data_IF_911461241324
#
_entry.id   IF_911461241324
#
_cell.length_a   1.000
_cell.length_b   1.000
_cell.length_c   1.000
_cell.angle_alpha   90.00
_cell.angle_beta   90.00
_cell.angle_gamma   90.00
#
_symmetry.space_group_name_H-M   'P 1'
#
loop_
_entity.id
_entity.type
_entity.pdbx_description
1 polymer ?
#
# COMPACT_ATOMS: atom_id res chain seq x y z
N UNK A 1 -10.12 -5.02 21.02
CA UNK A 1 -9.76 -4.61 19.80
C UNK A 1 -10.00 -2.81 20.54
N UNK A 2 -9.39 -2.11 20.79
CA UNK A 2 -8.65 -0.82 20.39
C UNK A 2 -9.65 0.00 18.95
N UNK A 3 -9.88 0.96 19.26
CA UNK A 3 -10.39 1.95 17.95
C UNK A 3 -9.22 2.20 16.93
N UNK A 4 -8.14 2.06 17.88
CA UNK A 4 -7.21 2.71 16.71
C UNK A 4 -6.21 1.21 16.37
N UNK A 5 -6.73 -0.12 16.76
CA UNK A 5 -6.30 -1.16 16.45
C UNK A 5 -7.49 -1.75 15.12
N UNK A 6 -8.79 -1.55 15.06
CA UNK A 6 -9.51 -1.61 14.35
C UNK A 6 -9.29 -0.92 12.65
N UNK A 7 -9.12 0.45 13.41
CA UNK A 7 -8.56 1.90 12.33
C UNK A 7 -7.29 0.64 11.75
N UNK A 8 -6.41 0.08 12.22
CA UNK A 8 -5.02 -0.63 11.83
C UNK A 8 -5.43 -1.64 10.93
N UNK A 9 -6.37 -2.45 11.42
CA UNK A 9 -6.71 -3.35 10.23
C UNK A 9 -7.61 -3.03 8.92
N UNK A 10 -7.92 -2.01 9.26
CA UNK A 10 -9.13 -1.58 8.02
C UNK A 10 -8.46 -0.88 7.23
N UNK A 11 -7.47 -0.27 7.58
CA UNK A 11 -6.08 0.47 6.86
C UNK A 11 -5.37 -0.61 5.84
N UNK A 12 -4.90 -1.55 6.58
CA UNK A 12 -4.50 -2.62 5.69
C UNK A 12 -5.05 -3.17 4.90
N UNK A 13 -6.49 -3.78 5.56
CA UNK A 13 -7.54 -4.55 4.50
C UNK A 13 -7.51 -3.46 3.25
N UNK A 14 -7.54 -2.53 3.49
CA UNK A 14 -7.42 -1.32 2.22
C UNK A 14 -6.55 -1.52 1.31
N UNK A 15 -5.06 -0.82 2.03
CA UNK A 15 -3.91 -1.22 1.38
C UNK A 15 -3.62 -2.58 0.26
N UNK A 16 -4.02 -3.46 0.98
CA UNK A 16 -3.99 -4.90 0.47
C UNK A 16 -4.97 -4.81 -0.82
N UNK A 17 -6.29 -3.98 -0.88
CA UNK A 17 -7.17 -4.34 -1.64
C UNK A 17 -6.41 -3.44 -2.70
N UNK A 18 -5.87 -2.37 -2.50
CA UNK A 18 -5.22 -1.29 -3.87
C UNK A 18 -4.33 -1.84 -4.38
N UNK A 19 -3.25 -2.32 -3.59
CA UNK A 19 -2.20 -3.26 -4.32
C UNK A 19 -2.67 -4.29 -4.89
N UNK A 20 -3.45 -5.25 -4.62
CA UNK A 20 -3.89 -6.08 -5.08
C UNK A 20 -4.88 -6.07 -7.02
N UNK A 21 -5.54 -5.14 -6.67
CA UNK A 21 -6.36 -4.22 -7.90
C UNK A 21 -5.60 -3.42 -8.85
N UNK A 22 -4.42 -2.87 -8.12
CA UNK A 22 -3.16 -2.29 -8.98
C UNK A 22 -2.64 -3.12 -9.56
N UNK A 23 -1.92 -4.59 -9.15
CA UNK A 23 -1.32 -5.25 -9.58
C UNK A 23 -1.85 -5.62 -10.96
N UNK A 24 -3.23 -6.50 -10.65
CA UNK A 24 -4.50 -7.03 -11.52
C UNK A 24 -4.48 -5.99 -12.94
N UNK A 25 -4.91 -4.67 -12.72
CA UNK A 25 -4.77 -3.78 -14.14
C UNK A 25 -3.65 -3.39 -14.86
N UNK A 26 -2.78 -3.40 -13.75
CA UNK A 26 -1.42 -3.13 -14.71
C UNK A 26 -0.84 -4.35 -15.37
N UNK A 27 -0.22 -5.20 -14.59
CA UNK A 27 -0.06 -6.01 -14.77
C UNK A 27 -0.58 -7.55 -15.15
N UNK A 28 -1.63 -7.33 -15.99
CA UNK A 28 -2.96 -8.44 -16.37
C UNK A 28 -3.53 -9.29 -15.18
N UNK A 29 -4.06 -10.11 -15.77
CA UNK A 29 -4.45 -11.73 -15.30
C UNK A 29 -3.34 -12.73 -14.92
N UNK A 30 -3.12 -13.66 -14.20
CA UNK A 30 -2.24 -13.96 -13.88
C UNK A 30 -2.15 -15.27 -15.02
N UNK A 31 -1.66 -15.78 -16.16
CA UNK A 31 -1.48 -16.83 -16.74
C UNK A 31 -2.14 -18.27 -16.10
N UNK A 32 -1.57 -18.58 -15.11
CA UNK A 32 -1.77 -19.67 -13.84
C UNK A 32 -3.37 -20.02 -12.89
N UNK A 33 -4.00 -18.73 -12.85
CA UNK A 33 -5.21 -18.58 -13.10
C UNK A 33 -6.12 -19.31 -14.45
N UNK A 34 -7.00 -19.79 -14.17
CA UNK A 34 -8.22 -19.94 -15.28
C UNK A 34 -8.72 -18.47 -15.01
N UNK A 35 -9.15 -18.70 -16.42
CA UNK A 35 -9.57 -17.17 -17.11
C UNK A 35 -11.38 -16.77 -16.77
N UNK A 36 -11.21 -15.61 -15.62
CA UNK A 36 -12.43 -15.37 -15.61
C UNK A 36 -12.43 -13.63 -15.24
N UNK A 37 -11.40 -13.01 -15.88
CA UNK A 37 -10.96 -11.74 -16.06
C UNK A 37 -12.17 -10.61 -16.12
N UNK A 38 -12.96 -10.91 -17.57
CA UNK A 38 -14.05 -10.36 -18.02
C UNK A 38 -15.08 -10.55 -16.63
N UNK A 39 -15.73 -11.63 -16.05
CA UNK A 39 -16.57 -11.58 -15.10
C UNK A 39 -15.80 -10.95 -13.57
N UNK A 40 -14.84 -11.16 -13.35
CA UNK A 40 -14.23 -10.50 -12.24
C UNK A 40 -14.39 -8.99 -12.48
N UNK A 41 -13.90 -8.38 -13.13
CA UNK A 41 -13.25 -7.03 -13.45
C UNK A 41 -15.01 -6.29 -13.23
N UNK A 42 -15.59 -7.32 -14.02
CA UNK A 42 -17.24 -6.19 -13.82
C UNK A 42 -18.18 -6.49 -12.34
N UNK A 43 -17.58 -7.39 -11.68
CA UNK A 43 -18.30 -7.90 -10.78
C UNK A 43 -17.14 -7.02 -9.76
N UNK A 44 -15.83 -6.60 -9.86
CA UNK A 44 -15.11 -5.66 -8.99
C UNK A 44 -15.70 -4.32 -9.23
N UNK A 45 -15.92 -3.88 -10.03
CA UNK A 45 -16.65 -2.48 -10.73
C UNK A 45 -17.79 -2.03 -9.90
N UNK A 46 -18.96 -2.88 -10.17
CA UNK A 46 -20.40 -3.06 -9.57
C UNK A 46 -19.83 -3.13 -7.81
N UNK A 47 -19.61 -3.79 -7.41
CA UNK A 47 -19.43 -3.50 -5.94
C UNK A 47 -18.74 -2.59 -5.23
N UNK A 48 -17.04 -1.95 -5.94
CA UNK A 48 -16.80 -1.22 -5.72
C UNK A 48 -17.44 0.32 -5.28
N UNK A 49 -18.11 0.34 -6.33
CA UNK A 49 -18.45 1.73 -6.71
C UNK A 49 -19.80 1.65 -5.62
N UNK A 50 -20.66 0.47 -5.21
CA UNK A 50 -21.34 0.75 -3.71
C UNK A 50 -20.71 0.48 -2.54
N UNK A 51 -19.58 0.21 -2.79
CA UNK A 51 -19.08 0.40 -1.42
C UNK A 51 -18.30 1.79 -0.96
N UNK A 52 -17.58 2.09 -2.44
CA UNK A 52 -17.17 3.52 -2.47
C UNK A 52 -18.84 4.63 -1.63
N UNK A 53 -19.26 4.18 -2.10
CA UNK A 53 -20.40 5.09 -1.71
C UNK A 53 -20.91 5.19 -0.45
N UNK A 54 -21.01 4.03 -0.19
CA UNK A 54 -21.33 3.85 1.73
C UNK A 54 -20.63 4.70 2.56
N UNK A 55 -18.81 3.91 1.89
CA UNK A 55 -17.49 4.51 2.67
C UNK A 55 -17.40 6.28 2.94
N UNK A 56 -18.08 6.94 1.92
CA UNK A 56 -17.95 7.99 1.51
C UNK A 56 -19.15 8.91 2.42
N UNK A 57 -20.44 8.27 2.60
CA UNK A 57 -21.96 8.50 3.03
C UNK A 57 -21.11 8.68 4.95
N UNK A 58 -20.56 7.23 5.32
CA UNK A 58 -20.07 7.19 6.13
C UNK A 58 -18.99 8.08 6.64
N UNK A 59 -18.18 8.39 6.13
CA UNK A 59 -16.85 9.50 6.27
C UNK A 59 -17.30 11.04 6.34
N UNK A 60 -18.29 10.99 6.09
CA UNK A 60 -18.72 12.73 5.74
C UNK A 60 -20.04 12.65 7.02
N UNK A 61 -20.38 11.36 8.00
CA UNK A 61 -21.33 11.47 9.09
C UNK A 61 -20.34 11.42 10.14
N UNK A 62 -18.94 10.86 10.10
CA UNK A 62 -18.48 10.57 11.45
C UNK A 62 -17.29 11.68 11.75
N UNK A 63 -17.38 12.76 10.86
CA UNK A 63 -16.47 13.96 11.16
C UNK A 63 -16.50 14.47 12.82
N UNK A 64 -17.35 14.19 14.08
CA UNK A 64 -17.41 14.62 14.82
C UNK A 64 -16.31 13.91 15.92
N UNK A 65 -16.53 12.88 15.87
CA UNK A 65 -15.52 11.93 16.95
C UNK A 65 -14.38 11.60 16.92
N UNK A 66 -13.14 12.34 16.89
CA UNK A 66 -12.07 11.76 16.81
C UNK A 66 -11.61 11.19 18.03
N UNK A 67 -11.38 9.98 18.59
CA UNK A 67 -11.00 9.02 19.44
C UNK A 67 -10.27 9.63 20.46
N UNK A 68 -10.26 9.69 21.42
CA UNK A 68 -9.10 10.32 22.22
C UNK A 68 -7.76 9.75 22.26
N UNK A 69 -6.85 9.63 21.89
CA UNK A 69 -5.70 9.35 21.28
C UNK A 69 -4.70 9.42 23.50
N UNK A 70 -4.97 8.15 23.17
CA UNK A 70 -3.79 8.01 24.39
C UNK A 70 -2.30 8.03 24.29
N UNK A 71 -1.74 8.21 25.38
CA UNK A 71 0.28 8.28 25.00
C UNK A 71 0.50 7.13 24.50
N UNK A 72 -0.02 5.83 24.94
CA UNK A 72 0.41 4.76 24.12
C UNK A 72 -0.24 4.73 22.72
N UNK A 73 -0.97 5.18 22.25
CA UNK A 73 -1.27 5.19 21.00
C UNK A 73 0.04 6.09 20.15
N UNK A 74 0.23 7.31 20.99
CA UNK A 74 1.26 7.95 20.17
C UNK A 74 2.70 7.78 20.26
N UNK A 75 3.10 6.67 21.12
CA UNK A 75 3.96 6.09 21.45
C UNK A 75 3.92 4.82 20.25
N UNK A 76 2.99 4.17 19.95
CA UNK A 76 3.06 2.98 19.20
C UNK A 76 2.63 3.51 17.51
N UNK A 77 2.04 4.65 17.33
CA UNK A 77 2.03 5.12 15.74
C UNK A 77 3.64 5.75 15.70
N UNK A 78 4.44 6.69 16.44
CA UNK A 78 5.71 6.98 16.72
C UNK A 78 6.58 5.52 16.04
N UNK A 79 6.26 4.29 16.30
CA UNK A 79 7.07 3.21 16.15
C UNK A 79 6.46 2.70 14.94
N UNK A 80 5.45 2.84 14.19
CA UNK A 80 4.63 2.20 12.50
C UNK A 80 5.22 3.88 12.32
N UNK A 81 5.81 5.05 12.16
CA UNK A 81 6.26 5.80 11.19
C UNK A 81 8.04 5.61 11.51
N UNK A 82 8.22 5.07 12.26
CA UNK A 82 9.78 5.23 12.34
C UNK A 82 10.34 3.89 11.31
N UNK A 83 9.45 2.38 11.54
CA UNK A 83 9.77 1.82 10.27
C UNK A 83 9.28 2.00 9.10
N UNK A 84 8.18 2.63 8.87
CA UNK A 84 7.53 3.02 7.21
C UNK A 84 8.77 4.00 6.58
N UNK A 85 8.66 5.01 7.53
CA UNK A 85 9.84 5.79 6.71
C UNK A 85 11.31 5.52 6.55
N UNK A 86 11.83 4.52 7.70
CA UNK A 86 12.96 3.96 7.23
C UNK A 86 13.10 2.66 6.19
N UNK A 87 12.04 1.67 5.72
CA UNK A 87 11.76 1.20 4.37
C UNK A 87 10.89 2.37 3.27
N UNK A 88 10.68 3.43 3.60
CA UNK A 88 10.35 4.09 2.40
C UNK A 88 12.16 5.10 1.93
N UNK A 89 12.63 5.62 2.84
CA UNK A 89 14.00 5.77 2.87
C UNK A 89 15.19 4.39 2.15
N UNK A 90 15.13 3.76 2.45
CA UNK A 90 16.21 2.56 1.71
C UNK A 90 15.56 2.12 0.48
N UNK A 91 13.97 1.98 0.26
CA UNK A 91 13.49 1.48 -1.10
C UNK A 91 14.01 2.91 -2.23
N UNK A 92 13.51 4.29 -1.38
CA UNK A 92 13.60 5.15 -2.75
C UNK A 92 15.10 5.23 -3.29
N UNK A 93 16.22 5.47 -1.79
CA UNK A 93 17.63 4.93 -2.15
C UNK A 93 18.09 4.00 -3.24
N UNK A 94 17.34 2.86 -2.83
CA UNK A 94 18.21 1.39 -3.55
C UNK A 94 17.60 1.90 -5.16
N UNK A 95 16.17 2.14 -4.94
CA UNK A 95 15.56 2.58 -6.67
C UNK A 95 16.28 3.55 -7.62
N UNK A 96 17.10 4.83 -6.44
CA UNK A 96 17.89 5.69 -6.95
C UNK A 96 19.03 5.12 -7.47
N UNK A 97 19.35 4.54 -6.98
CA UNK A 97 20.99 3.84 -7.01
C UNK A 97 20.55 2.75 -8.65
N UNK A 98 19.71 1.98 -8.17
CA UNK A 98 19.29 1.52 -9.84
C UNK A 98 19.26 2.06 -10.86
N UNK A 99 18.40 2.97 -10.64
CA UNK A 99 18.27 4.44 -12.18
C UNK A 99 19.94 4.52 -12.36
N UNK A 100 20.61 5.19 -11.20
CA UNK A 100 21.91 5.73 -11.53
C UNK A 100 23.00 4.51 -12.02
N UNK A 101 22.88 3.14 -11.66
CA UNK A 101 23.44 2.52 -12.59
C UNK A 101 22.76 1.73 -13.66
N UNK A 102 21.87 1.84 -13.91
CA UNK A 102 21.09 1.85 -15.25
C UNK A 102 21.40 2.94 -16.34
N UNK A 103 21.91 4.01 -15.98
CA UNK A 103 22.66 4.66 -16.32
C UNK A 103 24.08 4.56 -16.73
N UNK A 104 24.80 4.37 -16.03
CA UNK A 104 26.41 3.97 -16.29
C UNK A 104 26.25 2.56 -17.25
N UNK A 105 25.82 1.85 -16.59
CA UNK A 105 26.12 -0.07 -17.03
C UNK A 105 25.30 -0.16 -18.23
N UNK A 106 24.12 0.84 -18.70
CA UNK A 106 23.19 0.69 -19.83
C UNK A 106 23.64 0.86 -21.05
N UNK A 107 24.26 -0.43 -21.91
CA UNK A 107 24.52 -0.50 -23.29
C UNK A 107 23.08 -0.16 -23.94
N UNK A 108 22.99 0.87 -24.81
CA UNK A 108 21.75 0.58 -25.57
C UNK A 108 21.27 -0.27 -25.87
N UNK A 109 20.07 -0.89 -25.41
CA UNK A 109 19.37 -1.89 -25.46
C UNK A 109 19.11 -2.65 -24.65
N UNK A 110 20.19 -2.58 -23.41
CA UNK A 110 20.00 -3.40 -22.04
C UNK A 110 18.64 -3.24 -21.31
N UNK A 111 17.85 -4.28 -21.56
CA UNK A 111 16.70 -4.70 -20.82
C UNK A 111 16.49 -4.76 -19.29
N UNK A 112 18.57 -4.93 -18.52
CA UNK A 112 18.53 -5.55 -17.66
C UNK A 112 18.26 -4.30 -16.35
N UNK A 113 17.56 -3.38 -16.43
CA UNK A 113 17.21 -2.76 -15.13
C UNK A 113 15.78 -2.10 -14.91
N UNK A 114 15.20 -3.18 -13.91
CA UNK A 114 13.83 -2.64 -13.95
C UNK A 114 13.25 -1.41 -13.52
N UNK A 115 14.12 -0.39 -13.42
CA UNK A 115 13.88 1.11 -13.55
C UNK A 115 14.09 1.80 -14.49
N UNK A 116 14.67 1.01 -15.53
CA UNK A 116 15.15 1.46 -16.80
C UNK A 116 13.95 3.08 -17.64
N UNK A 117 12.89 2.18 -16.82
CA UNK A 117 11.27 2.97 -17.85
C UNK A 117 10.79 4.02 -17.36
N UNK A 118 10.78 5.51 -17.50
CA UNK A 118 9.53 6.40 -16.76
C UNK A 118 8.50 5.64 -16.23
N UNK A 119 7.99 4.75 -16.74
CA UNK A 119 6.73 3.92 -16.19
C UNK A 119 6.80 3.08 -15.51
N UNK A 120 7.90 2.32 -15.42
CA UNK A 120 8.26 1.57 -14.32
C UNK A 120 8.58 2.28 -12.94
N UNK A 121 9.39 3.00 -12.87
CA UNK A 121 10.02 4.05 -11.86
C UNK A 121 7.94 4.24 -11.12
N UNK A 122 6.99 5.16 -11.82
CA UNK A 122 6.23 5.09 -11.28
C UNK A 122 5.15 3.77 -10.51
N UNK A 123 5.65 2.44 -11.38
CA UNK A 123 4.99 1.62 -10.72
C UNK A 123 5.49 1.24 -9.62
N UNK A 124 7.01 1.18 -9.54
CA UNK A 124 8.00 1.11 -8.65
C UNK A 124 7.49 1.91 -7.38
N UNK A 125 7.05 3.28 -7.36
CA UNK A 125 6.85 4.63 -6.42
C UNK A 125 5.43 4.04 -5.59
N UNK A 126 4.24 3.84 -6.77
CA UNK A 126 3.33 3.30 -5.89
C UNK A 126 3.49 2.16 -5.12
N UNK A 127 4.00 0.71 -6.06
CA UNK A 127 4.19 -0.53 -4.93
C UNK A 127 4.90 -0.13 -3.40
N UNK A 128 5.83 0.77 -3.58
CA UNK A 128 7.02 1.29 -2.24
C UNK A 128 5.99 2.13 -1.15
N UNK A 129 5.33 2.90 -1.85
CA UNK A 129 3.72 3.87 -0.87
C UNK A 129 3.24 2.91 0.06
N UNK A 130 2.24 2.05 -0.88
CA UNK A 130 1.51 0.76 0.10
C UNK A 130 1.94 0.60 0.63
N UNK A 131 3.39 -0.34 0.19
CA UNK A 131 4.15 -1.34 1.06
C UNK A 131 4.74 -0.42 2.26
N UNK A 132 5.29 0.90 2.19
CA UNK A 132 5.32 1.59 3.65
C UNK A 132 4.10 1.93 4.71
N UNK A 133 3.01 1.99 3.88
CA UNK A 133 1.54 1.96 4.62
C UNK A 133 1.33 0.84 5.40
N UNK A 134 1.38 -0.48 4.81
CA UNK A 134 1.18 -1.96 4.84
C UNK A 134 2.16 -1.80 6.58
N UNK A 135 3.36 -1.74 6.35
CA UNK A 135 4.29 -1.80 7.15
C UNK A 135 4.30 -0.75 8.53
N UNK A 136 3.71 0.76 7.84
CA UNK A 136 3.23 1.72 9.78
C UNK A 136 2.49 0.35 9.87
N UNK A 137 1.11 0.14 9.88
CA UNK A 137 -0.23 -0.53 9.97
C UNK A 137 0.19 -1.96 10.76
N UNK A 138 0.91 -2.60 10.03
CA UNK A 138 1.36 -3.92 10.56
C UNK A 138 2.29 -3.79 11.80
N UNK A 139 3.30 -3.19 12.14
CA UNK A 139 3.88 -2.42 13.19
C UNK A 139 2.91 -2.13 14.02
N UNK A 140 2.14 -1.03 14.28
CA UNK A 140 1.41 -0.80 14.58
C UNK A 140 0.71 -2.07 15.23
N UNK A 141 -0.16 -2.56 14.54
CA UNK A 141 -1.10 -3.93 15.24
C UNK A 141 0.28 -4.54 16.14
N UNK A 142 1.22 -5.00 15.66
CA UNK A 142 1.96 -5.86 16.30
C UNK A 142 2.47 -4.78 17.87
N UNK A 143 2.10 -3.97 17.95
CA UNK A 143 2.73 -3.22 19.11
C UNK A 143 1.54 -3.31 19.78
N UNK A 144 0.23 -3.32 19.28
CA UNK A 144 -0.98 -3.23 19.88
C UNK A 144 -0.70 -4.57 20.40
N UNK A 145 -0.77 -5.48 19.77
CA UNK A 145 -0.96 -7.15 20.28
C UNK A 145 -0.30 -7.37 21.11
N UNK A 146 0.81 -6.90 21.21
CA UNK A 146 2.77 -7.16 22.18
C UNK A 146 2.58 -7.06 23.44
N UNK A 147 1.80 -5.37 23.69
CA UNK A 147 1.91 -5.03 24.80
C UNK A 147 0.22 -5.15 25.57
N UNK A 148 0.07 -6.30 25.71
CA UNK A 148 -0.74 -6.83 26.31
C UNK A 148 -0.12 -7.30 27.76
#
# INVERSE_FOLDING_TARGET
>A
MSKQEILSWTSIGFSFSVVFFYVLFVFGWPDFLPDYSDHFTKIFFNVFWIAMAVELIIGLTESKNRPNKDERDDKIEAYGHKYAYSFLMVAIVFMLAQIFLSRIFGHEGSQYVLFGQPNMIFHALFLILFTSSIIKRGTMLYHYRKSF
#
